data_IF_240625081040
#
_entry.id   IF_240625081040
#
_cell.length_a   1.000
_cell.length_b   1.000
_cell.length_c   1.000
_cell.angle_alpha   90.00
_cell.angle_beta   90.00
_cell.angle_gamma   90.00
#
_symmetry.space_group_name_H-M   'P 1'
#
loop_
_entity.id
_entity.type
_entity.pdbx_description
1 polymer ?
#
# COMPACT_ATOMS: atom_id res chain seq x y z
N UNK A 1 -6.06 -20.26 -19.52
CA UNK A 1 -4.28 -21.30 -19.62
C UNK A 1 -3.59 -19.98 -18.65
N UNK A 2 -2.75 -20.43 -17.14
CA UNK A 2 -1.87 -19.25 -16.98
C UNK A 2 -1.55 -19.63 -15.66
N UNK A 3 -0.68 -18.90 -14.81
CA UNK A 3 -0.21 -19.34 -13.25
C UNK A 3 -0.06 -18.34 -12.71
N UNK A 4 -0.17 -18.77 -11.10
CA UNK A 4 -0.20 -17.88 -10.47
C UNK A 4 0.77 -17.85 -9.19
N UNK A 5 1.68 -17.27 -8.80
CA UNK A 5 3.06 -17.23 -7.65
C UNK A 5 2.52 -15.93 -6.99
N UNK A 6 2.83 -16.57 -5.46
CA UNK A 6 2.41 -15.73 -4.69
C UNK A 6 4.21 -16.03 -3.71
N UNK A 7 5.18 -15.49 -3.54
CA UNK A 7 6.08 -15.38 -2.93
C UNK A 7 6.40 -14.38 -1.67
N UNK A 8 5.99 -14.46 -0.31
CA UNK A 8 5.96 -13.94 0.73
C UNK A 8 6.82 -14.38 1.93
N UNK A 9 6.94 -13.65 3.00
CA UNK A 9 7.91 -14.64 4.32
C UNK A 9 7.27 -14.24 5.05
N UNK A 10 6.95 -15.57 6.60
CA UNK A 10 6.76 -15.39 7.55
C UNK A 10 7.24 -14.35 8.74
N UNK A 11 6.07 -13.96 9.59
CA UNK A 11 7.64 -13.24 10.33
C UNK A 11 7.95 -14.37 11.76
N UNK A 12 9.38 -13.66 11.91
CA UNK A 12 9.77 -14.43 12.89
C UNK A 12 10.32 -13.58 14.22
N UNK A 13 10.58 -14.35 15.55
CA UNK A 13 10.60 -13.74 16.51
C UNK A 13 9.40 -13.38 17.39
N UNK A 14 9.91 -12.42 18.51
CA UNK A 14 8.86 -12.18 19.48
C UNK A 14 7.68 -12.48 20.13
N UNK A 15 6.71 -11.96 20.76
CA UNK A 15 5.88 -13.02 21.49
C UNK A 15 4.97 -13.69 20.15
N UNK A 16 5.16 -15.33 20.31
CA UNK A 16 4.51 -16.39 19.48
C UNK A 16 2.80 -15.93 19.18
N UNK A 17 1.76 -15.34 20.04
CA UNK A 17 0.36 -15.44 19.57
C UNK A 17 0.70 -14.39 18.81
N UNK A 18 1.66 -13.28 19.49
CA UNK A 18 1.25 -12.00 18.35
C UNK A 18 1.15 -12.31 16.82
N UNK A 19 2.98 -13.20 16.59
CA UNK A 19 3.26 -13.68 15.47
C UNK A 19 2.68 -14.10 15.00
N UNK A 20 2.15 -15.19 15.17
CA UNK A 20 0.51 -16.21 14.80
C UNK A 20 -0.30 -15.09 14.51
N UNK A 21 -0.88 -14.23 15.33
CA UNK A 21 -2.15 -13.55 14.45
C UNK A 21 -1.43 -12.47 13.42
N UNK A 22 -0.49 -11.49 13.09
CA UNK A 22 0.52 -11.27 12.20
C UNK A 22 0.35 -12.07 10.85
N UNK A 23 0.67 -13.75 11.35
CA UNK A 23 1.04 -14.61 9.96
C UNK A 23 0.16 -14.96 9.50
N UNK A 24 -1.14 -15.44 10.18
CA UNK A 24 -2.49 -15.36 9.43
C UNK A 24 -3.37 -14.37 8.98
N UNK A 25 -2.96 -13.25 9.02
CA UNK A 25 -3.35 -11.56 8.04
C UNK A 25 -2.63 -11.57 6.62
N UNK A 26 -1.03 -12.15 6.92
CA UNK A 26 -0.34 -12.11 5.79
C UNK A 26 -0.76 -13.45 5.30
N UNK A 27 -0.91 -14.79 5.60
CA UNK A 27 -1.26 -15.65 5.02
C UNK A 27 -2.54 -15.19 3.88
N UNK A 28 -3.88 -14.79 4.50
CA UNK A 28 -5.10 -14.23 3.99
C UNK A 28 -4.87 -13.44 2.81
N UNK A 29 -3.47 -12.65 2.97
CA UNK A 29 -3.88 -11.68 2.08
C UNK A 29 -2.69 -11.74 0.93
N UNK A 30 -1.92 -12.77 1.12
CA UNK A 30 -1.33 -13.42 -0.09
C UNK A 30 -2.29 -14.33 -0.65
N UNK A 31 -3.40 -15.16 0.00
CA UNK A 31 -4.17 -15.45 -1.00
C UNK A 31 -5.47 -14.91 -1.85
N UNK A 32 -5.54 -13.82 -0.72
CA UNK A 32 -6.18 -12.31 -1.63
C UNK A 32 -5.43 -11.63 -2.92
N UNK A 33 -4.00 -11.65 -3.09
CA UNK A 33 -3.44 -11.31 -4.05
C UNK A 33 -3.92 -12.05 -5.46
N UNK A 34 -4.46 -13.48 -5.20
CA UNK A 34 -4.68 -14.46 -6.31
C UNK A 34 -6.13 -14.13 -6.57
N UNK A 35 -6.87 -14.48 -5.31
CA UNK A 35 -8.11 -14.35 -5.43
C UNK A 35 -8.91 -12.78 -6.33
N UNK A 36 -8.37 -11.57 -6.05
CA UNK A 36 -8.76 -10.60 -6.70
C UNK A 36 -8.66 -10.38 -7.95
N UNK A 37 -7.59 -11.01 -8.41
CA UNK A 37 -7.49 -11.11 -10.09
C UNK A 37 -7.50 -12.10 -10.63
N UNK A 38 -7.99 -13.32 -10.27
CA UNK A 38 -8.76 -14.77 -11.33
C UNK A 38 -9.67 -14.38 -12.09
N UNK A 39 -10.64 -13.78 -11.65
CA UNK A 39 -12.20 -13.12 -12.23
C UNK A 39 -11.77 -12.39 -13.47
N UNK A 40 -10.73 -11.46 -13.48
CA UNK A 40 -10.25 -10.88 -14.71
C UNK A 40 -9.51 -11.76 -15.42
N UNK A 41 -8.57 -12.70 -15.41
CA UNK A 41 -7.58 -13.05 -16.04
C UNK A 41 -8.24 -14.18 -17.28
N UNK A 42 -7.76 -13.52 -18.27
CA UNK A 42 -8.29 -14.06 -19.28
C UNK A 42 -8.08 -15.81 -19.79
N UNK A 43 -9.29 -15.96 -20.21
CA UNK A 43 -9.51 -17.38 -20.78
C UNK A 43 -8.89 -17.87 -22.42
N UNK A 44 -8.64 -16.60 -22.88
CA UNK A 44 -7.85 -16.74 -24.24
C UNK A 44 -6.46 -16.52 -24.19
N UNK A 45 -5.48 -16.22 -23.82
CA UNK A 45 -4.55 -16.04 -24.03
C UNK A 45 -3.52 -17.05 -23.19
N UNK A 46 -2.26 -16.97 -23.10
CA UNK A 46 -1.39 -17.02 -21.76
C UNK A 46 -1.70 -16.32 -21.15
N UNK A 47 -1.26 -16.44 -19.93
CA UNK A 47 -1.14 -15.23 -18.72
C UNK A 47 0.01 -15.54 -17.31
N UNK A 48 0.35 -15.17 -17.00
CA UNK A 48 1.27 -15.23 -15.98
C UNK A 48 0.65 -13.80 -14.58
N UNK A 49 0.66 -14.40 -13.66
CA UNK A 49 0.87 -13.52 -12.18
C UNK A 49 1.89 -13.80 -10.99
N UNK A 50 2.57 -13.05 -10.91
CA UNK A 50 3.67 -13.01 -9.85
C UNK A 50 3.56 -11.91 -8.86
N UNK A 51 3.40 -12.50 -7.55
CA UNK A 51 3.79 -11.55 -6.85
C UNK A 51 4.34 -11.68 -5.62
N UNK A 52 5.17 -10.51 -4.93
CA UNK A 52 6.45 -10.82 -4.28
C UNK A 52 6.12 -10.16 -2.80
N UNK A 53 5.39 -10.70 -1.47
CA UNK A 53 5.29 -10.14 -0.22
C UNK A 53 7.02 -9.53 0.55
N UNK A 54 6.97 -8.43 1.00
CA UNK A 54 8.41 -7.67 1.14
C UNK A 54 8.13 -7.21 2.78
N UNK A 55 8.67 -7.59 3.85
CA UNK A 55 8.55 -7.36 5.25
C UNK A 55 8.91 -6.18 5.58
N UNK A 56 8.73 -4.84 6.30
CA UNK A 56 9.58 -3.80 6.79
C UNK A 56 9.32 -4.04 8.02
N UNK A 57 10.53 -3.57 9.02
CA UNK A 57 10.82 -3.73 9.95
C UNK A 57 10.34 -1.90 11.10
N UNK A 58 9.84 -1.58 11.79
CA UNK A 58 9.69 -0.07 12.38
C UNK A 58 9.88 -0.25 13.64
N UNK A 59 10.28 0.91 14.30
CA UNK A 59 10.14 1.18 16.03
C UNK A 59 9.18 0.30 16.61
N UNK A 60 7.57 0.25 16.33
CA UNK A 60 6.61 -0.32 16.74
C UNK A 60 5.91 -1.24 15.85
N UNK A 61 6.31 -0.96 14.32
CA UNK A 61 5.15 -1.67 13.53
C UNK A 61 6.34 -3.35 12.84
N UNK A 62 5.49 -3.87 12.51
CA UNK A 62 5.63 -4.73 11.08
C UNK A 62 5.08 -4.20 9.99
N UNK A 63 5.43 -4.25 9.11
CA UNK A 63 4.43 -4.41 7.64
C UNK A 63 5.29 -5.19 6.88
N UNK A 64 3.86 -5.62 5.68
CA UNK A 64 4.21 -6.13 4.52
C UNK A 64 3.65 -5.59 3.40
N UNK A 65 4.58 -5.43 2.40
CA UNK A 65 3.87 -4.84 0.84
C UNK A 65 3.98 -6.07 -0.10
N UNK A 66 3.33 -6.07 -0.73
CA UNK A 66 3.17 -6.99 -1.52
C UNK A 66 3.18 -6.20 -3.40
N UNK A 67 4.09 -6.76 -3.99
CA UNK A 67 3.87 -5.67 -5.22
C UNK A 67 3.83 -7.35 -6.63
N UNK A 68 3.12 -7.30 -7.08
CA UNK A 68 2.14 -7.84 -7.93
C UNK A 68 2.22 -7.99 -9.99
N UNK A 69 2.74 -8.55 -10.67
CA UNK A 69 2.57 -8.29 -11.99
C UNK A 69 1.52 -9.30 -13.02
N UNK A 70 0.65 -9.14 -13.13
CA UNK A 70 -0.21 -9.47 -14.58
C UNK A 70 0.36 -9.58 -15.66
N UNK A 71 1.04 -10.43 -16.23
CA UNK A 71 1.31 -10.55 -17.58
C UNK A 71 0.64 -11.51 -18.66
N UNK A 72 0.37 -10.78 -19.71
CA UNK A 72 -0.37 -11.47 -20.99
C UNK A 72 -0.30 -10.44 -22.76
N UNK A 73 -0.03 -11.54 -23.29
CA UNK A 73 -0.31 -10.69 -24.95
C UNK A 73 -1.10 -9.77 -24.92
N UNK A 74 -1.96 -9.48 -24.50
CA UNK A 74 -2.74 -8.01 -24.70
C UNK A 74 -2.61 -6.87 -25.01
N UNK A 75 -3.03 -5.62 -25.20
CA UNK A 75 -3.15 -4.33 -25.24
C UNK A 75 -3.29 -4.04 -23.80
N UNK A 76 -2.24 -2.56 -23.14
CA UNK A 76 -2.50 -2.48 -22.06
C UNK A 76 -1.71 -2.98 -20.85
N UNK A 77 -0.99 -4.24 -20.87
CA UNK A 77 -0.35 -5.29 -19.98
C UNK A 77 1.61 -4.91 -20.21
N UNK A 78 1.98 -5.51 -19.11
CA UNK A 78 1.28 -6.29 -17.47
C UNK A 78 0.22 -4.46 -17.09
N UNK A 79 -0.56 -5.78 -16.34
CA UNK A 79 -0.69 -4.34 -15.03
C UNK A 79 -0.07 -4.85 -13.62
N UNK A 80 0.08 -3.72 -12.79
CA UNK A 80 0.75 -3.78 -11.53
C UNK A 80 -0.25 -3.94 -10.28
N UNK A 81 -0.22 -5.04 -9.28
CA UNK A 81 -1.04 -4.72 -8.33
C UNK A 81 -0.40 -4.42 -7.09
N UNK A 82 -0.62 -4.01 -5.71
CA UNK A 82 0.12 -3.32 -5.02
C UNK A 82 -0.88 -4.41 -3.88
N UNK A 83 -0.72 -4.63 -2.55
CA UNK A 83 -1.19 -4.51 -1.43
C UNK A 83 -0.17 -4.26 -0.01
N UNK A 84 -0.81 -3.56 1.07
CA UNK A 84 -0.06 -3.28 1.70
C UNK A 84 -0.93 -3.85 3.53
N UNK A 85 0.05 -4.42 4.44
CA UNK A 85 -0.65 -4.90 5.82
C UNK A 85 0.76 -3.44 6.67
N UNK A 86 0.24 -3.22 7.63
CA UNK A 86 0.53 -2.48 8.60
C UNK A 86 0.06 -3.18 10.30
N UNK A 87 1.24 -3.52 11.07
CA UNK A 87 0.10 -4.21 12.42
C UNK A 87 1.35 -3.38 13.45
N UNK A 88 0.82 -3.41 14.22
CA UNK A 88 1.81 -2.96 15.79
C UNK A 88 2.09 -4.49 16.43
N UNK A 89 3.79 -4.09 16.51
CA UNK A 89 4.03 -5.82 16.51
C UNK A 89 4.23 -5.92 18.25
N UNK A 90 3.87 -4.77 18.86
CA UNK A 90 3.42 -5.23 20.69
C UNK A 90 1.99 -6.00 20.74
N UNK A 91 0.87 -5.86 20.05
CA UNK A 91 -0.22 -6.32 19.99
C UNK A 91 -0.90 -7.00 18.53
N UNK A 92 -0.57 -7.15 17.75
CA UNK A 92 -0.62 -7.81 16.66
C UNK A 92 -1.99 -7.07 16.19
N UNK A 93 -2.60 -6.01 16.48
CA UNK A 93 -3.49 -4.90 15.36
C UNK A 93 -3.11 -4.95 14.68
N UNK A 94 -4.10 -5.12 13.62
CA UNK A 94 -3.71 -4.20 12.12
C UNK A 94 -4.08 -2.59 12.87
N UNK A 95 -2.98 -1.83 12.02
CA UNK A 95 -3.21 -0.20 12.20
C UNK A 95 -3.67 -0.04 10.84
N UNK A 96 -5.11 0.80 10.71
CA UNK A 96 -5.29 1.32 9.84
C UNK A 96 -5.34 3.33 10.04
N UNK A 97 -6.57 3.64 8.83
CA UNK A 97 -6.48 5.09 9.40
C UNK A 97 -7.71 4.99 9.95
N UNK A 98 -8.40 4.31 10.70
CA UNK A 98 -9.26 4.36 11.81
C UNK A 98 -8.58 4.46 12.85
N UNK A 99 -7.55 3.88 13.14
CA UNK A 99 -6.66 4.27 14.26
C UNK A 99 -5.38 4.71 14.12
N UNK A 100 -4.86 4.68 13.44
CA UNK A 100 -3.62 5.46 13.24
C UNK A 100 -3.82 7.05 13.67
N UNK A 101 -5.16 7.70 12.63
CA UNK A 101 -5.25 9.25 13.17
C UNK A 101 -6.38 9.23 14.39
N UNK A 102 -6.16 10.15 15.10
CA UNK A 102 -7.29 10.36 16.35
C UNK A 102 -8.65 11.39 15.31
N UNK A 103 -8.59 11.80 14.28
CA UNK A 103 -9.39 12.23 13.63
C UNK A 103 -9.28 11.83 12.55
N UNK A 104 -10.03 10.34 12.16
CA UNK A 104 -9.63 9.48 10.14
C UNK A 104 -9.61 10.70 9.41
N UNK A 105 -10.65 11.80 9.25
CA UNK A 105 -11.43 12.42 8.55
C UNK A 105 -10.23 13.42 8.34
N UNK A 106 -9.79 14.24 9.44
CA UNK A 106 -8.80 14.90 9.41
C UNK A 106 -7.44 14.33 8.46
N UNK A 107 -7.18 13.01 9.37
CA UNK A 107 -5.81 12.57 8.30
C UNK A 107 -6.02 11.92 6.90
N UNK A 108 -7.33 11.79 6.68
CA UNK A 108 -7.11 11.76 4.97
C UNK A 108 -7.04 13.06 4.28
N UNK A 109 -7.86 13.95 5.02
CA UNK A 109 -8.14 15.32 4.44
C UNK A 109 -6.35 15.79 3.91
N UNK A 110 -5.26 15.62 5.07
CA UNK A 110 -4.01 16.14 5.11
C UNK A 110 -3.48 15.13 4.09
N UNK A 111 -3.58 13.94 3.92
CA UNK A 111 -2.99 13.11 3.14
C UNK A 111 -3.20 13.24 1.83
N UNK A 112 -4.34 13.80 1.16
CA UNK A 112 -4.73 14.20 0.26
C UNK A 112 -3.81 15.63 -0.45
N UNK A 113 -4.20 16.20 0.73
CA UNK A 113 -3.60 17.73 0.17
C UNK A 113 -1.79 17.75 0.38
N UNK A 114 -1.14 16.53 1.17
CA UNK A 114 0.36 16.06 1.05
C UNK A 114 0.58 15.73 -0.30
N UNK A 115 -0.34 15.00 -0.74
CA UNK A 115 -0.68 13.87 -2.04
C UNK A 115 -0.37 14.83 -3.47
N UNK A 116 -1.31 16.47 -3.47
CA UNK A 116 -1.37 16.89 -4.51
C UNK A 116 0.20 17.56 -4.05
N UNK A 117 0.84 18.21 -3.38
CA UNK A 117 2.34 18.96 -3.07
C UNK A 117 2.89 18.11 -3.52
N UNK A 118 3.17 17.01 -3.27
CA UNK A 118 4.51 15.88 -3.56
C UNK A 118 4.57 15.66 -4.51
N UNK A 119 3.36 14.43 -5.40
CA UNK A 119 3.53 14.12 -6.41
C UNK A 119 3.99 14.47 -7.60
N UNK A 120 3.76 15.73 -7.94
CA UNK A 120 4.16 16.90 -8.72
C UNK A 120 5.74 16.89 -8.98
N UNK A 121 6.52 16.81 -7.67
CA UNK A 121 7.78 17.29 -7.19
C UNK A 121 8.61 15.33 -7.82
N UNK A 122 7.50 14.77 -7.41
CA UNK A 122 8.61 13.41 -8.02
C UNK A 122 8.38 12.88 -9.08
N UNK A 123 7.06 12.87 -9.82
CA UNK A 123 7.08 12.42 -10.81
C UNK A 123 6.29 13.79 -12.27
N UNK A 124 6.91 13.52 -13.07
CA UNK A 124 6.98 14.21 -14.38
C UNK A 124 5.10 13.85 -14.98
N UNK A 125 4.79 15.50 -15.45
CA UNK A 125 3.18 15.17 -15.52
C UNK A 125 2.81 13.96 -16.59
N UNK A 126 1.83 13.70 -16.88
CA UNK A 126 1.59 12.90 -17.96
C UNK A 126 1.19 13.38 -19.03
N UNK A 127 2.63 13.02 -19.77
CA UNK A 127 2.63 13.28 -21.15
C UNK A 127 2.11 14.31 -22.20
N UNK A 128 1.47 15.39 -21.57
CA UNK A 128 0.88 16.81 -22.09
C UNK A 128 1.29 17.93 -21.22
N UNK A 129 1.94 19.22 -21.62
CA UNK A 129 2.51 19.90 -20.74
C UNK A 129 1.52 20.76 -20.26
N UNK A 130 1.46 21.02 -18.87
CA UNK A 130 0.58 21.76 -18.18
C UNK A 130 0.48 21.35 -16.88
N UNK A 131 -0.03 21.55 -15.79
CA UNK A 131 0.21 21.03 -14.31
C UNK A 131 -0.60 20.14 -14.00
N UNK A 132 -0.42 19.02 -13.14
CA UNK A 132 -1.15 17.92 -13.00
C UNK A 132 -2.66 18.60 -12.39
N UNK A 133 -3.40 18.02 -12.99
CA UNK A 133 -4.82 17.89 -12.48
C UNK A 133 -5.16 16.77 -12.01
N UNK A 134 -5.36 17.18 -11.07
CA UNK A 134 -5.96 16.26 -9.96
C UNK A 134 -7.40 16.24 -9.76
N UNK A 135 -8.19 15.27 -10.05
CA UNK A 135 -10.00 14.28 -9.67
C UNK A 135 -10.15 13.83 -8.66
N UNK A 136 -10.71 12.77 -8.95
CA UNK A 136 -11.26 12.16 -7.46
C UNK A 136 -10.07 10.80 -7.59
N UNK A 137 -9.18 10.99 -7.78
CA UNK A 137 -7.81 9.91 -7.54
C UNK A 137 -6.84 10.83 -5.89
N UNK A 138 -7.57 11.52 -5.69
CA UNK A 138 -6.46 12.13 -4.07
C UNK A 138 -7.88 12.62 -3.43
N UNK A 139 -9.32 12.50 -3.76
CA UNK A 139 -10.35 12.34 -2.83
C UNK A 139 -9.88 11.75 -1.54
N UNK A 140 -10.07 12.78 -0.38
CA UNK A 140 -9.68 12.31 1.29
C UNK A 140 -11.00 10.89 1.52
N UNK A 141 -10.75 9.74 1.05
CA UNK A 141 -11.34 8.57 0.58
C UNK A 141 -10.28 7.66 1.29
N UNK A 142 -10.88 6.74 1.95
CA UNK A 142 -9.69 5.37 2.28
C UNK A 142 -9.30 4.64 1.25
N UNK A 143 -9.76 4.24 0.09
CA UNK A 143 -9.28 3.48 -1.05
C UNK A 143 -8.05 4.18 -1.61
N UNK A 144 -8.15 5.96 -1.64
CA UNK A 144 -7.08 6.39 -2.43
C UNK A 144 -5.77 6.59 -1.91
N UNK A 145 -6.15 6.42 -0.44
CA UNK A 145 -4.42 5.88 0.21
C UNK A 145 -4.57 4.69 0.95
N UNK A 146 -5.08 3.44 0.60
CA UNK A 146 -5.64 2.18 1.15
C UNK A 146 -3.96 1.38 1.04
N UNK A 147 -3.11 2.06 0.16
CA UNK A 147 -1.60 0.97 0.42
C UNK A 147 -0.93 1.84 0.80
N UNK A 148 -0.03 1.90 2.34
CA UNK A 148 0.90 2.01 2.77
C UNK A 148 1.69 1.51 3.65
N UNK A 149 3.47 2.18 4.12
CA UNK A 149 3.82 1.57 4.69
C UNK A 149 4.17 2.51 5.49
N UNK A 150 4.55 2.57 6.76
CA UNK A 150 5.80 3.80 7.80
C UNK A 150 6.86 3.00 7.30
N UNK A 151 8.14 4.22 7.05
CA UNK A 151 9.18 4.44 7.48
C UNK A 151 9.81 5.66 7.86
N UNK A 152 11.07 5.75 8.35
CA UNK A 152 11.74 6.45 8.81
C UNK A 152 11.64 7.85 8.65
N UNK A 153 11.17 8.39 7.32
CA UNK A 153 11.04 9.46 6.57
C UNK A 153 9.41 9.81 6.57
N UNK A 154 8.37 9.07 6.85
CA UNK A 154 7.00 9.44 7.13
C UNK A 154 5.92 8.35 6.44
N UNK A 155 4.74 8.18 6.21
CA UNK A 155 4.06 7.45 5.31
C UNK A 155 4.37 7.30 3.91
N UNK A 156 4.88 6.22 3.54
CA UNK A 156 5.05 6.27 2.18
C UNK A 156 3.70 5.33 1.55
N UNK A 157 3.26 5.92 0.52
CA UNK A 157 2.06 5.85 0.28
C UNK A 157 2.35 5.29 -1.25
N UNK A 158 1.97 3.87 -1.45
CA UNK A 158 2.01 3.03 -2.65
C UNK A 158 0.86 3.60 -3.60
N UNK A 159 0.77 3.68 -5.00
CA UNK A 159 -0.49 4.16 -5.87
C UNK A 159 -0.49 2.89 -6.57
N UNK A 160 -1.76 1.79 -6.56
CA UNK A 160 -2.18 0.94 -8.08
C UNK A 160 -1.85 1.62 -9.48
N UNK A 161 -1.54 1.05 -10.32
CA UNK A 161 -1.80 1.35 -12.04
C UNK A 161 -2.74 2.03 -11.96
N UNK A 162 -3.14 2.59 -12.74
CA UNK A 162 -4.40 3.80 -13.18
C UNK A 162 -4.76 4.66 -12.17
N UNK A 163 -3.90 4.98 -10.94
CA UNK A 163 -4.54 5.85 -10.08
C UNK A 163 -3.91 6.89 -10.93
N UNK A 164 -2.95 7.49 -10.93
CA UNK A 164 -2.15 8.49 -11.58
C UNK A 164 -1.18 8.42 -13.14
N UNK A 165 -1.91 7.10 -13.74
CA UNK A 165 -1.19 6.94 -14.98
C UNK A 165 -0.64 5.55 -14.56
N UNK A 166 0.17 5.23 -15.58
CA UNK A 166 0.72 3.61 -15.75
C UNK A 166 1.94 3.45 -14.73
N UNK A 167 1.95 2.51 -14.14
CA UNK A 167 3.11 2.05 -13.10
C UNK A 167 2.52 2.54 -11.46
N UNK A 168 3.57 2.06 -10.73
CA UNK A 168 3.24 2.40 -9.54
C UNK A 168 3.60 3.26 -8.24
N UNK A 169 3.08 4.32 -8.97
CA UNK A 169 3.76 6.03 -7.77
C UNK A 169 3.67 5.57 -6.23
N UNK A 170 4.70 6.57 -5.85
CA UNK A 170 5.05 5.94 -4.66
C UNK A 170 5.62 7.44 -4.24
N UNK A 171 4.95 8.20 -3.09
CA UNK A 171 5.32 9.08 -2.50
C UNK A 171 5.22 9.01 -1.02
N UNK A 172 6.38 9.79 -0.30
CA UNK A 172 6.32 9.62 1.17
C UNK A 172 5.62 10.83 2.04
N UNK A 173 4.70 10.88 2.68
CA UNK A 173 4.22 11.90 3.19
C UNK A 173 4.90 12.32 4.53
N UNK A 174 5.94 13.26 4.75
CA UNK A 174 7.00 13.41 5.90
C UNK A 174 5.72 13.18 7.31
N UNK A 175 6.55 12.82 8.57
CA UNK A 175 5.82 12.74 9.60
C UNK A 175 5.00 13.84 10.07
N UNK A 176 5.68 15.21 10.09
CA UNK A 176 5.76 16.52 10.56
C UNK A 176 4.41 17.05 9.49
N UNK A 177 3.88 17.01 8.97
CA UNK A 177 3.28 16.91 8.22
C UNK A 177 1.32 15.90 8.81
N UNK A 178 1.87 15.00 9.52
CA UNK A 178 0.71 14.52 9.81
C UNK A 178 0.82 14.44 11.69
N UNK A 179 2.00 14.84 12.48
CA UNK A 179 2.23 14.09 13.73
C UNK A 179 1.10 14.62 14.68
N UNK A 180 0.41 15.86 13.95
CA UNK A 180 -0.61 16.52 15.04
C UNK A 180 -1.90 15.62 15.41
N UNK A 181 -1.78 14.56 14.40
CA UNK A 181 -3.51 13.60 14.11
C UNK A 181 -2.75 12.48 14.28
N UNK A 182 -1.49 11.87 14.55
CA UNK A 182 -1.47 10.62 15.34
C UNK A 182 -2.13 10.23 16.60
N UNK A 183 -2.79 9.35 16.56
CA UNK A 183 -2.93 8.85 18.12
C UNK A 183 -1.86 8.67 19.34
N UNK A 184 -1.86 8.89 20.25
CA UNK A 184 -0.69 9.05 20.58
C UNK A 184 0.09 7.35 21.58
N UNK A 185 -1.12 6.59 21.15
CA UNK A 185 -0.31 5.27 21.33
C UNK A 185 0.29 4.71 20.32
N UNK A 186 0.19 5.48 19.24
CA UNK A 186 0.79 5.32 17.59
C UNK A 186 2.35 6.55 17.58
N UNK A 187 2.11 7.17 18.34
CA UNK A 187 3.23 7.99 18.34
C UNK A 187 4.92 7.51 18.04
N UNK A 188 4.98 6.32 18.85
CA UNK A 188 6.49 5.95 18.46
C UNK A 188 6.48 5.28 17.02
N UNK A 189 5.85 5.31 16.30
CA UNK A 189 5.48 4.81 14.55
C UNK A 189 6.71 5.77 13.82
N UNK A 190 6.60 7.28 14.41
CA UNK A 190 7.28 8.22 13.56
C UNK A 190 8.72 7.86 13.80
N UNK A 191 9.07 7.55 14.90
CA UNK A 191 10.96 7.48 15.23
C UNK A 191 11.32 7.54 16.56
#
# INVERSE_FOLDING_TARGET
MGQWSVDYQRITGGDPSVVAAINDIIDAEARGQVATYEPSATKTQPWTFHSTGTPFFGPITVSELFVGEYSTDMPNMPFHAVATRVFDKRSGVLITWDNLFTDKKAGLVRLADQTVAILPTVYAPPKHPGTWQFGNEVAPIDVNFKYWIPTDGGIELHFPDYQFGRGLAVITVPWDAVADLIAPEFAPIMG
#
